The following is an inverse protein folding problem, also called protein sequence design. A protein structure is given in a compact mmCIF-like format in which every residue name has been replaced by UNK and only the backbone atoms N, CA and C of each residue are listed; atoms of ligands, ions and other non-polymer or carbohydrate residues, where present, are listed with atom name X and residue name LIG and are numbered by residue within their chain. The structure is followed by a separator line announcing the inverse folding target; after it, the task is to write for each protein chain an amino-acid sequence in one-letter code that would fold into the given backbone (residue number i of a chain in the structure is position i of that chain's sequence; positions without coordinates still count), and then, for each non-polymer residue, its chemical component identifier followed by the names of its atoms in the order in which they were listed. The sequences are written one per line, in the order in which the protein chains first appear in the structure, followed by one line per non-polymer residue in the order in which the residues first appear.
data_IF_460443340530
#
_entry.id   IF_460443340530
#
_cell.length_a   1.000
_cell.length_b   1.000
_cell.length_c   1.000
_cell.angle_alpha   90.00
_cell.angle_beta   90.00
_cell.angle_gamma   90.00
#
_symmetry.space_group_name_H-M   'P 1'
#
loop_
_entity.id
_entity.type
_entity.pdbx_description
1 polymer ?
#
# COMPACT_ATOMS: atom_id res chain seq x y z
N UNK A 1 -27.05 16.47 -18.70
CA UNK A 1 -28.01 15.53 -17.19
C UNK A 1 -27.62 15.56 -15.79
N UNK A 2 -28.77 16.84 -15.12
CA UNK A 2 -28.00 16.68 -13.56
C UNK A 2 -28.49 15.37 -13.30
N UNK A 3 -27.36 14.99 -12.68
CA UNK A 3 -27.80 13.60 -11.48
C UNK A 3 -28.00 14.20 -10.30
N UNK A 4 -28.77 14.06 -9.51
CA UNK A 4 -29.42 13.92 -7.83
C UNK A 4 -29.04 13.25 -7.25
N UNK A 5 -28.71 13.10 -5.69
CA UNK A 5 -28.15 12.43 -4.75
C UNK A 5 -29.14 12.55 -3.88
N UNK A 6 -30.28 11.84 -3.42
CA UNK A 6 -30.67 11.69 -2.05
C UNK A 6 -30.55 10.86 -1.49
N UNK A 7 -30.06 11.19 0.05
CA UNK A 7 -29.46 10.12 1.13
C UNK A 7 -30.61 10.22 2.11
N UNK A 8 -30.53 8.98 2.74
CA UNK A 8 -31.36 8.30 3.34
C UNK A 8 -32.18 9.11 4.48
N UNK A 9 -31.44 10.06 4.76
CA UNK A 9 -31.97 11.07 5.83
C UNK A 9 -32.72 12.38 5.24
N UNK A 10 -33.14 12.46 3.51
CA UNK A 10 -34.00 12.97 3.15
C UNK A 10 -33.06 14.38 2.64
N UNK A 11 -32.00 14.58 2.70
CA UNK A 11 -30.90 15.53 2.24
C UNK A 11 -30.51 15.08 0.44
N UNK A 12 -30.50 16.09 -0.21
CA UNK A 12 -30.95 16.23 -1.62
C UNK A 12 -29.30 17.43 -2.06
N UNK A 13 -27.92 16.82 -2.89
CA UNK A 13 -26.75 17.57 -3.11
C UNK A 13 -26.98 17.55 -4.89
N UNK A 14 -26.64 18.57 -5.17
CA UNK A 14 -26.19 18.66 -6.72
C UNK A 14 -24.77 18.77 -6.85
N UNK A 15 -24.76 17.59 -7.41
CA UNK A 15 -23.20 17.26 -8.16
C UNK A 15 -22.78 17.72 -8.99
N UNK A 16 -22.01 19.44 -9.02
CA UNK A 16 -21.38 20.39 -9.88
C UNK A 16 -20.19 19.22 -9.97
N UNK A 17 -20.03 18.55 -11.37
CA UNK A 17 -19.16 17.57 -12.06
C UNK A 17 -17.67 19.16 -12.19
N UNK A 18 -16.53 18.64 -11.53
CA UNK A 18 -15.38 19.45 -11.94
C UNK A 18 -14.46 18.29 -12.62
N UNK A 19 -14.01 19.02 -13.90
CA UNK A 19 -13.06 18.76 -14.66
C UNK A 19 -11.69 19.68 -14.19
N UNK A 20 -10.40 18.60 -14.39
CA UNK A 20 -9.32 18.75 -13.38
C UNK A 20 -8.76 20.05 -13.65
N UNK A 21 -7.68 20.25 -12.54
CA UNK A 21 -6.78 21.01 -12.64
C UNK A 21 -5.49 20.43 -11.43
N UNK A 22 -4.32 20.90 -11.93
CA UNK A 22 -3.24 20.36 -11.02
C UNK A 22 -2.96 21.36 -9.97
N UNK A 23 -2.78 21.19 -8.71
CA UNK A 23 -2.38 22.14 -7.45
C UNK A 23 -1.18 20.92 -6.80
N UNK A 24 0.10 21.32 -7.19
CA UNK A 24 1.36 20.48 -6.41
C UNK A 24 1.78 21.98 -5.66
N UNK A 25 1.57 21.63 -3.83
CA UNK A 25 1.81 21.81 -2.90
C UNK A 25 2.08 21.14 -1.79
N UNK A 26 3.21 21.00 -1.23
CA UNK A 26 3.88 20.01 -0.44
C UNK A 26 3.14 20.69 0.95
N UNK A 27 2.48 19.65 2.16
CA UNK A 27 2.21 19.76 3.17
C UNK A 27 3.12 18.91 4.08
N UNK A 28 4.44 19.60 4.40
CA UNK A 28 5.38 18.31 5.28
C UNK A 28 4.45 18.49 6.90
N UNK A 29 4.04 18.03 7.18
CA UNK A 29 3.25 17.17 8.84
C UNK A 29 4.80 16.18 9.37
N UNK A 30 5.03 16.77 10.42
CA UNK A 30 6.18 16.43 11.23
C UNK A 30 5.52 16.11 12.24
N UNK A 31 5.48 14.65 12.81
CA UNK A 31 4.53 14.26 13.91
C UNK A 31 5.38 14.62 15.20
N UNK A 32 5.28 15.49 16.42
CA UNK A 32 6.41 15.15 17.33
C UNK A 32 5.36 14.57 18.88
N UNK A 33 6.33 14.03 19.77
CA UNK A 33 5.86 13.23 20.59
C UNK A 33 4.74 13.74 21.98
N UNK A 34 3.84 14.44 21.04
CA UNK A 34 3.57 15.01 22.25
C UNK A 34 1.59 15.43 21.79
N UNK A 35 1.15 14.68 20.40
CA UNK A 35 0.08 14.81 19.55
C UNK A 35 -0.67 16.37 19.49
N UNK A 36 0.27 17.54 19.93
CA UNK A 36 -0.54 18.53 19.62
C UNK A 36 0.35 19.14 17.96
N UNK A 37 -0.52 19.31 17.54
CA UNK A 37 -1.04 19.83 15.57
C UNK A 37 -0.28 21.31 15.52
N UNK A 38 0.63 21.99 15.17
CA UNK A 38 0.99 23.20 15.39
C UNK A 38 0.81 23.41 13.77
N UNK A 39 0.15 23.86 12.91
CA UNK A 39 0.05 24.07 12.00
C UNK A 39 0.30 25.61 11.97
N UNK A 40 1.53 26.13 11.53
CA UNK A 40 2.08 27.68 11.33
C UNK A 40 1.74 27.85 9.82
N UNK A 41 0.37 28.34 9.39
CA UNK A 41 0.97 29.03 7.98
C UNK A 41 -0.31 29.84 8.08
N UNK A 42 0.46 30.91 7.22
CA UNK A 42 0.17 32.79 7.02
C UNK A 42 -0.57 32.49 5.57
N UNK A 43 -2.02 32.29 5.64
CA UNK A 43 -3.01 32.68 4.83
C UNK A 43 -3.82 33.80 4.89
N UNK A 44 -4.44 34.51 4.01
CA UNK A 44 -5.88 35.46 4.24
C UNK A 44 -7.05 35.02 3.94
N UNK A 45 -7.37 34.67 5.40
CA UNK A 45 -9.13 35.01 5.46
C UNK A 45 -10.15 33.86 6.19
N UNK A 46 -10.56 33.98 7.29
CA UNK A 46 -10.73 33.23 8.36
C UNK A 46 -11.96 32.58 8.70
N UNK A 47 -12.76 32.98 7.48
CA UNK A 47 -14.22 31.68 6.88
C UNK A 47 -14.35 30.38 6.88
N UNK A 48 -13.31 29.92 6.31
CA UNK A 48 -13.94 28.69 5.30
C UNK A 48 -12.70 28.11 6.75
N UNK A 49 -11.94 28.00 7.50
CA UNK A 49 -11.59 27.40 8.38
C UNK A 49 -11.95 26.52 9.25
N UNK A 50 -13.06 26.67 9.59
CA UNK A 50 -13.61 26.34 10.67
C UNK A 50 -14.36 24.44 10.29
N UNK A 51 -15.09 24.89 9.17
CA UNK A 51 -16.18 23.64 8.69
C UNK A 51 -14.70 22.65 7.87
N UNK A 52 -13.69 22.96 7.39
CA UNK A 52 -12.87 21.90 6.83
C UNK A 52 -12.27 21.39 7.81
N UNK A 53 -11.30 22.14 8.65
CA UNK A 53 -10.78 21.19 9.95
C UNK A 53 -11.18 20.34 10.79
N UNK A 54 -13.19 20.99 11.04
CA UNK A 54 -13.67 19.88 11.74
C UNK A 54 -14.25 18.74 11.41
N UNK A 55 -14.22 18.20 10.11
CA UNK A 55 -14.62 17.37 9.36
C UNK A 55 -13.31 16.16 9.25
N UNK A 56 -12.41 16.92 9.23
CA UNK A 56 -11.20 16.27 8.88
C UNK A 56 -10.55 15.49 10.72
N UNK A 57 -10.60 16.38 11.62
CA UNK A 57 -10.15 16.32 12.94
C UNK A 57 -11.31 15.08 13.36
N UNK A 58 -12.29 14.81 12.98
CA UNK A 58 -12.98 13.78 13.73
C UNK A 58 -13.30 12.43 13.48
N UNK A 59 -12.24 12.03 12.60
CA UNK A 59 -12.12 10.56 12.46
C UNK A 59 -11.27 9.98 12.74
N UNK A 60 -10.07 10.23 14.13
CA UNK A 60 -9.62 9.26 14.61
C UNK A 60 -10.25 7.88 15.19
N UNK A 61 -9.92 7.04 14.51
CA UNK A 61 -9.95 5.68 14.46
C UNK A 61 -9.94 5.12 16.50
N UNK A 62 -11.11 5.28 17.13
CA UNK A 62 -10.81 5.17 18.47
C UNK A 62 -9.67 3.88 18.94
N UNK A 63 -8.75 4.19 19.97
CA UNK A 63 -8.37 2.84 20.46
C UNK A 63 -9.11 2.06 20.71
N UNK A 64 -10.24 1.58 21.40
CA UNK A 64 -11.39 0.62 21.82
C UNK A 64 -11.15 -0.30 20.24
N UNK A 65 -11.92 0.53 19.00
CA UNK A 65 -11.38 -0.20 17.53
C UNK A 65 -10.19 -0.69 17.56
N UNK A 66 -9.14 0.02 17.86
CA UNK A 66 -7.51 -0.86 17.65
C UNK A 66 -7.14 -1.90 18.13
N UNK A 67 -7.99 -1.97 20.13
CA UNK A 67 -8.07 -3.48 20.47
C UNK A 67 -8.75 -3.99 20.07
N UNK A 68 -9.81 -4.15 19.62
CA UNK A 68 -10.81 -4.68 18.98
C UNK A 68 -10.38 -5.47 17.98
N UNK A 69 -9.30 -4.88 17.20
CA UNK A 69 -8.79 -5.35 16.00
C UNK A 69 -7.80 -6.13 16.25
N UNK A 70 -6.80 -5.55 17.20
CA UNK A 70 -5.77 -6.24 17.50
C UNK A 70 -6.04 -7.82 18.21
N UNK A 71 -7.49 -8.24 18.44
CA UNK A 71 -7.93 -9.40 18.96
C UNK A 71 -8.59 -10.09 18.04
N UNK A 72 -8.61 -10.06 17.17
CA UNK A 72 -8.82 -10.80 15.91
C UNK A 72 -8.17 -11.69 15.52
N UNK A 73 -8.54 -12.76 15.38
CA UNK A 73 -7.71 -14.10 14.77
C UNK A 73 -6.97 -13.69 13.59
N UNK A 74 -5.93 -14.27 13.22
CA UNK A 74 -4.93 -13.60 12.07
C UNK A 74 -5.63 -14.52 11.12
N UNK A 75 -5.78 -14.32 9.92
CA UNK A 75 -6.00 -15.60 8.72
C UNK A 75 -4.50 -15.73 8.41
N UNK A 76 -4.54 -17.01 8.01
CA UNK A 76 -2.99 -17.52 7.72
C UNK A 76 -2.93 -18.14 6.27
N UNK A 77 -1.88 -17.90 5.44
CA UNK A 77 -1.79 -18.18 4.28
C UNK A 77 -1.87 -20.27 4.03
N UNK A 78 -2.05 -20.68 5.66
CA UNK A 78 -1.55 -21.79 5.56
C UNK A 78 -2.67 -22.86 5.16
N UNK A 79 -3.76 -22.50 5.17
CA UNK A 79 -5.06 -22.71 5.34
C UNK A 79 -5.66 -23.20 4.35
N UNK A 80 -6.08 -24.69 4.17
CA UNK A 80 -5.99 -25.31 2.48
C UNK A 80 -7.28 -24.89 2.42
N UNK A 81 -7.34 -24.58 0.96
CA UNK A 81 -8.76 -24.08 0.52
C UNK A 81 -9.26 -23.13 0.41
N UNK A 82 -8.86 -22.43 1.68
CA UNK A 82 -8.81 -20.40 1.78
C UNK A 82 -8.34 -19.53 0.48
N UNK A 83 -9.04 -18.52 0.70
CA UNK A 83 -9.05 -17.31 -0.54
C UNK A 83 -7.11 -17.41 -0.37
N UNK A 84 -6.52 -16.88 1.09
CA UNK A 84 -5.45 -16.77 1.15
C UNK A 84 -4.52 -17.75 0.76
N UNK A 85 -4.18 -18.75 0.95
CA UNK A 85 -3.89 -19.53 0.37
C UNK A 85 -4.52 -19.95 -1.15
N UNK A 86 -4.98 -19.56 -2.28
CA UNK A 86 -5.17 -19.13 -3.26
C UNK A 86 -3.92 -18.31 -3.58
N UNK A 87 -4.36 -17.04 -2.85
CA UNK A 87 -3.51 -16.27 -3.27
C UNK A 87 -1.89 -16.33 -4.04
N UNK A 88 -1.20 -16.95 -2.48
CA UNK A 88 0.37 -17.51 -2.61
C UNK A 88 0.44 -18.96 -3.65
N UNK A 89 -0.47 -19.33 -3.87
CA UNK A 89 -0.49 -20.34 -4.49
C UNK A 89 -0.06 -20.04 -6.28
N UNK A 90 -1.39 -19.19 -6.64
CA UNK A 90 -1.86 -19.08 -7.79
C UNK A 90 -1.73 -17.26 -8.03
N UNK A 91 -2.11 -16.63 -7.27
CA UNK A 91 -2.45 -15.02 -8.13
C UNK A 91 -1.50 -14.12 -7.68
N UNK A 92 -1.10 -14.08 -6.76
CA UNK A 92 -0.01 -13.75 -6.66
C UNK A 92 1.41 -13.87 -7.18
N UNK A 93 2.00 -15.03 -7.37
CA UNK A 93 2.72 -15.37 -8.30
C UNK A 93 2.46 -14.55 -9.78
N UNK A 94 1.33 -15.36 -10.63
CA UNK A 94 0.67 -14.39 -11.46
C UNK A 94 0.84 -13.13 -11.68
N UNK A 95 0.30 -12.13 -10.57
CA UNK A 95 0.82 -10.95 -10.72
C UNK A 95 1.84 -10.03 -11.02
N UNK A 96 3.10 -11.23 -10.10
CA UNK A 96 4.37 -11.04 -10.28
C UNK A 96 5.10 -11.06 -11.96
N UNK A 97 4.59 -11.88 -12.38
CA UNK A 97 4.83 -12.15 -14.03
C UNK A 97 4.39 -11.55 -14.60
N UNK A 98 3.12 -10.65 -14.54
CA UNK A 98 2.52 -9.80 -15.06
C UNK A 98 3.21 -8.19 -15.16
N UNK A 99 3.47 -8.10 -14.24
CA UNK A 99 4.91 -7.22 -13.77
C UNK A 99 5.70 -7.15 -14.51
N UNK A 100 6.41 -8.24 -14.80
CA UNK A 100 7.34 -8.42 -15.25
C UNK A 100 6.89 -8.56 -17.22
N UNK A 101 5.98 -9.26 -17.84
CA UNK A 101 5.67 -9.20 -18.91
C UNK A 101 5.09 -7.72 -18.96
N UNK A 102 4.39 -7.02 -18.77
CA UNK A 102 3.60 -5.97 -18.80
C UNK A 102 4.79 -4.71 -19.45
N UNK A 103 5.55 -4.56 -17.94
CA UNK A 103 6.80 -3.53 -17.74
C UNK A 103 8.18 -3.82 -17.87
N UNK A 104 8.38 -5.03 -18.93
CA UNK A 104 9.85 -5.28 -18.73
C UNK A 104 10.33 -5.04 -19.16
N UNK A 105 10.46 -4.02 -20.52
CA UNK A 105 11.32 -3.04 -21.22
C UNK A 105 11.64 -1.96 -20.34
N UNK A 106 10.56 -1.34 -18.80
CA UNK A 106 11.69 -0.65 -18.34
C UNK A 106 12.27 -0.81 -17.18
N UNK A 107 12.99 -2.31 -16.69
CA UNK A 107 13.38 -3.05 -15.85
C UNK A 107 14.58 -3.49 -16.37
N UNK A 108 16.21 -3.37 -16.04
CA UNK A 108 17.57 -4.14 -16.41
C UNK A 108 16.89 -5.95 -16.63
N UNK A 109 17.63 -6.43 -17.08
CA UNK A 109 17.20 -8.05 -17.21
C UNK A 109 17.57 -8.63 -16.04
N UNK A 110 18.28 -8.40 -14.98
CA UNK A 110 18.44 -8.95 -13.60
C UNK A 110 17.42 -8.60 -12.98
N UNK A 111 16.49 -7.38 -12.98
CA UNK A 111 15.53 -6.99 -11.91
C UNK A 111 14.33 -8.01 -12.76
N UNK A 112 14.29 -8.23 -13.90
CA UNK A 112 12.90 -8.89 -14.12
C UNK A 112 13.54 -11.04 -13.58
N UNK A 113 14.41 -10.74 -13.42
CA UNK A 113 14.87 -12.33 -13.09
C UNK A 113 14.82 -12.57 -11.74
N UNK A 114 15.04 -11.26 -10.96
CA UNK A 114 14.70 -11.28 -9.26
C UNK A 114 13.04 -11.30 -9.20
N UNK A 115 12.54 -10.91 -9.82
CA UNK A 115 10.72 -10.74 -9.78
C UNK A 115 10.60 -12.05 -9.97
N UNK A 116 10.63 -12.47 -10.93
CA UNK A 116 10.31 -13.92 -11.95
C UNK A 116 10.71 -14.99 -11.16
N UNK A 117 12.32 -15.26 -9.94
CA UNK A 117 12.48 -15.82 -8.78
C UNK A 117 11.55 -15.79 -7.83
N UNK A 118 11.23 -14.10 -7.46
CA UNK A 118 9.87 -14.26 -6.98
C UNK A 118 8.73 -14.57 -6.76
N UNK A 119 8.43 -14.59 -7.88
CA UNK A 119 7.05 -15.64 -8.23
C UNK A 119 7.36 -16.88 -7.94
N UNK A 120 8.34 -17.24 -8.07
CA UNK A 120 8.83 -19.06 -8.04
C UNK A 120 8.69 -19.39 -6.33
N UNK A 121 9.22 -18.39 -5.80
CA UNK A 121 9.71 -18.50 -4.56
C UNK A 121 7.81 -18.64 -3.43
N UNK A 122 7.07 -17.85 -4.46
CA UNK A 122 5.64 -17.75 -3.73
C UNK A 122 4.82 -18.86 -4.24
N UNK A 123 5.59 -19.11 -5.51
CA UNK A 123 4.60 -20.58 -5.85
C UNK A 123 4.92 -21.86 -4.84
N UNK A 124 6.28 -22.09 -4.16
CA UNK A 124 6.42 -22.88 -3.69
C UNK A 124 6.91 -23.08 -2.48
N UNK A 125 6.57 -21.67 -1.63
CA UNK A 125 6.62 -22.25 -0.73
C UNK A 125 7.65 -21.62 0.32
N UNK A 126 8.44 -20.65 -0.64
CA UNK A 126 9.91 -20.41 0.09
C UNK A 126 9.79 -19.26 1.29
N UNK A 127 11.17 -19.52 1.77
CA UNK A 127 11.25 -18.65 3.32
C UNK A 127 11.15 -17.30 2.68
N UNK A 128 10.46 -16.67 3.39
CA UNK A 128 9.89 -15.02 3.58
C UNK A 128 11.35 -14.40 3.60
N UNK A 129 12.40 -13.80 2.46
CA UNK A 129 13.65 -13.26 2.79
C UNK A 129 13.53 -11.85 3.82
N UNK A 130 14.75 -11.37 4.31
CA UNK A 130 14.90 -10.29 4.98
C UNK A 130 15.32 -9.08 3.71
N UNK A 131 14.86 -8.10 3.99
CA UNK A 131 15.19 -6.67 3.03
C UNK A 131 16.31 -6.92 3.17
N UNK A 132 17.58 -7.00 4.23
CA UNK A 132 18.71 -7.03 4.22
C UNK A 132 19.54 -7.78 3.29
N UNK A 133 18.95 -8.95 3.16
CA UNK A 133 19.52 -9.94 2.26
C UNK A 133 19.18 -9.59 0.55
N UNK A 134 18.94 -8.74 0.76
CA UNK A 134 18.06 -8.61 -0.98
C UNK A 134 19.45 -7.80 -1.81
N UNK A 135 20.57 -6.97 -0.79
CA UNK A 135 21.20 -6.26 -1.77
C UNK A 135 20.75 -5.16 -2.66
N UNK A 136 19.91 -4.62 -1.76
CA UNK A 136 18.99 -3.19 -2.83
C UNK A 136 18.88 -2.07 -1.67
N UNK A 137 18.60 -1.02 -2.34
CA UNK A 137 18.68 0.47 -2.18
C UNK A 137 17.08 0.33 -1.30
N UNK A 138 17.66 1.03 0.37
CA UNK A 138 15.62 1.03 0.74
C UNK A 138 15.45 1.82 0.76
N UNK A 139 13.92 1.48 1.04
CA UNK A 139 12.90 2.85 0.67
C UNK A 139 12.63 3.13 2.28
N UNK A 140 11.71 4.22 2.68
CA UNK A 140 11.14 4.85 3.91
C UNK A 140 10.89 3.99 5.11
N UNK A 141 10.53 2.70 4.76
CA UNK A 141 9.97 1.82 5.35
C UNK A 141 10.34 0.51 5.51
N UNK A 142 11.77 0.21 5.16
CA UNK A 142 12.27 -0.69 4.57
C UNK A 142 12.81 -1.61 6.08
N UNK A 143 13.28 -0.67 7.01
CA UNK A 143 13.82 -0.68 7.98
C UNK A 143 12.73 -1.34 9.21
N UNK A 144 11.64 -0.73 9.09
CA UNK A 144 10.44 -0.95 9.65
C UNK A 144 9.69 -2.73 9.38
N UNK A 145 9.75 -2.93 7.75
CA UNK A 145 10.10 -4.41 7.80
C UNK A 145 11.43 -5.48 8.08
N UNK A 146 12.42 -5.08 7.90
CA UNK A 146 13.46 -5.87 8.98
C UNK A 146 13.15 -6.07 10.38
N UNK A 147 12.92 -4.87 10.92
CA UNK A 147 12.71 -5.01 12.52
C UNK A 147 11.40 -6.47 12.64
N UNK A 148 9.77 -5.76 11.86
CA UNK A 148 9.02 -6.97 11.88
C UNK A 148 9.30 -8.33 12.00
N UNK A 149 10.50 -8.66 10.56
CA UNK A 149 10.44 -10.01 10.34
C UNK A 149 11.51 -10.33 10.79
N UNK A 150 12.56 -9.93 11.58
CA UNK A 150 13.60 -10.63 12.33
C UNK A 150 13.40 -11.14 13.36
N UNK A 151 14.01 -12.76 13.10
CA UNK A 151 13.96 -13.65 14.43
C UNK A 151 12.44 -14.40 14.22
N UNK A 152 11.41 -14.03 13.06
CA UNK A 152 10.49 -14.91 12.55
C UNK A 152 11.14 -15.56 11.35
N UNK A 153 10.58 -16.77 11.53
CA UNK A 153 10.96 -18.01 10.36
C UNK A 153 9.83 -18.43 9.21
N UNK A 154 9.02 -17.48 8.84
CA UNK A 154 8.14 -17.20 8.11
C UNK A 154 8.40 -17.90 6.40
N UNK A 155 7.20 -18.37 6.23
CA UNK A 155 7.08 -18.72 4.33
C UNK A 155 5.87 -18.68 4.15
N UNK A 156 5.90 -18.44 2.33
CA UNK A 156 5.03 -17.78 1.99
C UNK A 156 3.66 -18.47 2.10
N UNK A 157 3.70 -19.58 2.38
CA UNK A 157 2.24 -20.50 2.70
C UNK A 157 2.22 -19.88 3.94
N UNK A 158 2.86 -20.08 4.97
CA UNK A 158 2.99 -20.30 6.69
C UNK A 158 3.49 -18.28 7.29
N UNK A 159 2.97 -17.77 7.06
CA UNK A 159 2.46 -16.33 7.35
C UNK A 159 1.38 -15.85 7.80
N UNK A 160 0.91 -14.65 8.51
CA UNK A 160 -0.34 -13.89 8.29
C UNK A 160 -0.51 -13.53 7.14
N UNK A 161 -1.59 -13.56 6.20
CA UNK A 161 -2.12 -13.70 5.04
C UNK A 161 -1.41 -12.05 4.66
N UNK A 162 -2.15 -11.13 5.16
CA UNK A 162 -2.22 -9.62 5.54
C UNK A 162 -0.58 -9.19 5.46
N UNK A 163 0.35 -9.76 6.32
CA UNK A 163 1.72 -9.29 6.55
C UNK A 163 2.10 -9.62 5.39
N UNK A 164 2.20 -10.89 5.08
CA UNK A 164 3.28 -11.89 4.02
C UNK A 164 2.69 -10.91 1.79
N UNK A 165 1.15 -10.93 2.46
CA UNK A 165 1.15 -10.03 0.98
C UNK A 165 1.47 -8.16 0.96
N UNK A 166 1.46 -7.49 2.16
CA UNK A 166 1.98 -6.49 1.96
C UNK A 166 3.17 -6.55 1.65
N UNK A 167 4.16 -7.01 2.62
CA UNK A 167 5.72 -7.78 2.20
C UNK A 167 6.05 -7.98 0.88
N UNK A 168 5.16 -8.59 -0.05
CA UNK A 168 5.32 -9.14 -0.99
C UNK A 168 5.38 -8.08 -2.31
N UNK A 169 4.26 -6.58 -1.95
CA UNK A 169 4.33 -6.00 -2.74
C UNK A 169 5.43 -5.06 -2.59
N UNK A 170 6.04 -4.91 -1.07
CA UNK A 170 7.38 -4.18 -0.32
C UNK A 170 8.73 -4.42 -1.10
N UNK A 171 8.63 -6.14 -1.26
CA UNK A 171 9.59 -6.24 -2.20
C UNK A 171 9.59 -6.29 -3.94
N UNK A 172 8.72 -6.04 -4.07
CA UNK A 172 8.40 -6.22 -5.61
C UNK A 172 8.83 -4.70 -5.88
N UNK A 173 8.42 -3.51 -4.90
CA UNK A 173 9.28 -2.05 -4.97
C UNK A 173 11.02 -2.07 -4.64
N UNK A 174 11.51 -3.12 -3.88
CA UNK A 174 12.78 -2.77 -3.30
C UNK A 174 13.65 -3.45 -4.72
N UNK A 175 13.29 -4.68 -5.41
CA UNK A 175 13.82 -5.72 -6.46
C UNK A 175 13.23 -4.64 -7.92
N UNK A 176 12.54 -3.76 -7.88
CA UNK A 176 12.97 -3.29 -8.76
C UNK A 176 13.45 -1.74 -9.17
N UNK A 177 13.73 -1.57 -7.61
CA UNK A 177 14.64 -0.44 -7.65
C UNK A 177 13.73 0.88 -7.57
N UNK A 178 12.35 0.93 -7.25
CA UNK A 178 11.84 2.00 -7.41
C UNK A 178 11.73 2.97 -6.41
N UNK A 179 11.99 2.86 -5.06
CA UNK A 179 12.77 3.78 -4.71
C UNK A 179 13.66 4.61 -4.79
N UNK A 180 15.18 4.26 -5.93
CA UNK A 180 15.94 5.00 -6.13
C UNK A 180 15.48 5.81 -7.93
N UNK A 181 14.37 4.85 -8.64
CA UNK A 181 14.18 5.36 -10.10
C UNK A 181 12.75 5.78 -10.02
N UNK A 182 11.97 5.93 -8.89
CA UNK A 182 10.57 6.23 -9.38
C UNK A 182 9.91 5.16 -10.20
N UNK A 183 10.23 4.25 -11.30
CA UNK A 183 9.53 3.49 -12.52
C UNK A 183 8.62 2.91 -11.79
N UNK A 184 7.65 2.85 -11.72
CA UNK A 184 5.93 2.32 -10.70
C UNK A 184 5.95 0.51 -11.60
N UNK A 185 6.12 -0.25 -10.88
CA UNK A 185 6.32 -1.85 -11.57
C UNK A 185 4.76 -2.31 -11.66
N UNK A 186 3.57 -1.41 -11.31
CA UNK A 186 2.69 -1.65 -11.57
C UNK A 186 1.87 -1.08 -12.49
N UNK A 187 2.40 0.23 -13.54
CA UNK A 187 2.19 1.10 -14.50
C UNK A 187 1.27 0.64 -15.55
N UNK A 188 1.20 -0.38 -15.85
CA UNK A 188 0.37 -0.98 -17.55
C UNK A 188 -0.29 -1.68 -16.61
N UNK A 189 -0.59 -1.61 -15.35
CA UNK A 189 -2.16 -2.43 -15.18
C UNK A 189 -3.80 -1.43 -15.01
N UNK A 190 -3.00 -0.19 -15.09
CA UNK A 190 -3.70 1.02 -14.42
C UNK A 190 -3.85 1.86 -15.66
N UNK A 191 -2.93 1.39 -16.88
CA UNK A 191 -2.85 2.60 -17.21
C UNK A 191 -3.13 1.79 -19.48
N UNK A 192 -3.96 2.16 -19.82
CA UNK A 192 -4.81 1.71 -20.82
C UNK A 192 -3.55 2.23 -21.85
N UNK A 193 -2.98 1.47 -22.21
CA UNK A 193 -2.14 1.60 -23.84
C UNK A 193 -3.37 1.32 -25.20
N UNK A 194 -3.33 2.93 -25.74
CA UNK A 194 -4.25 2.66 -26.68
C UNK A 194 -3.74 1.84 -28.23
#
# INVERSE_FOLDING_TARGET
MARWITFADGRVVHQQGVVGEELSHQAIATCTDAGTFEAKTRWPNHDVRSRVISIFASQMVSTEFLTRVEQLPLVWSSEPGSFARLGFTSRYPALVRDSVELNGERFPEEQRRRLLRLADELEHDAEIPLPSALNVYWGPTTGKWEKLLTGRVYRWHKAPWFLAGMYMFHLILLLTGYYRTGVDPFHASYVVVP
#
